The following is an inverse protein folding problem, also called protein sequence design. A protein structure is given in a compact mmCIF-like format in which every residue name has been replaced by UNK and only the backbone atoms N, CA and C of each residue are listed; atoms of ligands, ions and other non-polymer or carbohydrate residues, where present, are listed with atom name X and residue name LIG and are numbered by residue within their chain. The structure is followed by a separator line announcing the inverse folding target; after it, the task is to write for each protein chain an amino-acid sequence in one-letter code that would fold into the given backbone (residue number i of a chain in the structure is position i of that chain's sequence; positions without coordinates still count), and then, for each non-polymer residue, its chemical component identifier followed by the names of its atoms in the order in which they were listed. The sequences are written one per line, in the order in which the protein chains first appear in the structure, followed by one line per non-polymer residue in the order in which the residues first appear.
data_IF_685876375632
#
_entry.id   IF_685876375632
#
_cell.length_a   1.000
_cell.length_b   1.000
_cell.length_c   1.000
_cell.angle_alpha   90.00
_cell.angle_beta   90.00
_cell.angle_gamma   90.00
#
_symmetry.space_group_name_H-M   'P 1'
#
loop_
_entity.id
_entity.type
_entity.pdbx_description
1 polymer ?
#
# COMPACT_ATOMS: atom_id res chain seq x y z
N UNK A 1 -19.83 -4.44 -12.91
CA UNK A 1 -18.91 -4.19 -14.78
C UNK A 1 -17.96 -3.55 -14.04
N UNK A 2 -16.72 -3.76 -13.77
CA UNK A 2 -15.57 -3.05 -13.25
C UNK A 2 -14.60 -2.62 -14.13
N UNK A 3 -14.96 -2.64 -15.57
CA UNK A 3 -13.46 -2.02 -16.79
C UNK A 3 -14.02 -0.95 -17.45
N UNK A 4 -13.36 -0.02 -17.62
CA UNK A 4 -13.00 0.96 -18.69
C UNK A 4 -12.13 0.61 -19.54
N UNK A 5 -12.30 0.81 -20.83
CA UNK A 5 -11.64 0.58 -21.81
C UNK A 5 -9.99 1.14 -21.38
N UNK A 6 -9.64 1.89 -21.12
CA UNK A 6 -8.58 2.89 -20.32
C UNK A 6 -8.01 3.09 -19.04
N UNK A 7 -9.02 2.34 -18.10
CA UNK A 7 -8.64 2.34 -16.13
C UNK A 7 -9.92 1.83 -15.67
N UNK A 8 -9.65 1.74 -14.71
CA UNK A 8 -10.50 1.00 -13.52
C UNK A 8 -11.78 1.73 -13.07
N UNK A 9 -12.63 1.17 -12.96
CA UNK A 9 -13.99 1.82 -12.63
C UNK A 9 -13.46 2.10 -11.01
N UNK A 10 -13.67 1.53 -10.33
CA UNK A 10 -13.05 1.32 -8.85
C UNK A 10 -11.72 0.93 -8.39
N UNK A 11 -10.86 1.71 -7.60
CA UNK A 11 -9.13 0.84 -7.01
C UNK A 11 -9.63 0.77 -5.89
N UNK A 12 -9.54 -0.96 -5.27
CA UNK A 12 -9.10 -1.11 -3.71
C UNK A 12 -7.54 -1.34 -3.82
N UNK A 13 -7.07 -0.50 -2.68
CA UNK A 13 -5.33 -0.39 -2.33
C UNK A 13 -5.37 -0.63 -0.82
N UNK A 14 -4.60 -2.17 -0.56
CA UNK A 14 -4.29 -2.69 0.50
C UNK A 14 -2.76 -1.91 0.88
N UNK A 15 -2.54 -1.46 1.74
CA UNK A 15 -1.21 -1.25 2.19
C UNK A 15 -1.48 -1.16 3.83
N UNK A 16 0.26 -1.45 4.28
CA UNK A 16 0.53 -1.75 5.82
C UNK A 16 1.57 -1.09 6.08
N UNK A 17 2.82 -0.48 4.84
CA UNK A 17 3.31 0.50 5.49
C UNK A 17 4.82 -0.78 6.01
N UNK A 18 4.95 -1.80 5.38
CA UNK A 18 6.41 -2.01 6.04
C UNK A 18 7.55 -1.94 5.88
N UNK A 19 7.85 -0.81 4.79
CA UNK A 19 8.87 0.09 4.73
C UNK A 19 9.00 1.45 5.64
N UNK A 20 7.59 1.40 6.75
CA UNK A 20 7.85 2.74 7.74
C UNK A 20 7.69 1.67 9.30
N UNK A 21 8.32 0.96 9.53
CA UNK A 21 7.76 -0.09 10.67
C UNK A 21 9.01 0.81 11.60
N UNK A 22 10.25 0.95 11.80
CA UNK A 22 11.14 0.71 12.51
C UNK A 22 11.76 2.34 12.87
N UNK A 23 11.35 3.35 11.35
CA UNK A 23 12.11 4.93 11.57
C UNK A 23 10.90 5.48 11.26
N UNK A 24 11.31 6.62 11.74
CA UNK A 24 10.24 8.18 11.24
C UNK A 24 10.83 8.21 9.83
N UNK A 25 9.16 7.94 9.03
CA UNK A 25 9.65 8.08 7.65
C UNK A 25 9.98 9.71 7.28
N UNK A 26 10.80 9.09 6.05
CA UNK A 26 11.56 10.39 5.04
C UNK A 26 10.61 11.48 4.91
N UNK A 27 10.25 12.13 5.10
CA UNK A 27 9.09 12.71 4.16
C UNK A 27 9.44 13.61 3.03
N UNK A 28 10.67 14.04 2.72
CA UNK A 28 10.71 14.59 1.57
C UNK A 28 11.13 13.32 0.66
N UNK A 29 11.15 12.72 1.02
CA UNK A 29 12.09 10.97 -0.26
C UNK A 29 10.28 10.59 -0.45
N UNK A 30 9.19 10.12 0.44
CA UNK A 30 7.99 9.61 0.64
C UNK A 30 6.77 10.12 -0.05
N UNK A 31 7.03 11.40 0.10
CA UNK A 31 5.63 12.89 -0.35
C UNK A 31 5.68 12.86 -1.66
N UNK A 32 6.45 12.64 -2.30
CA UNK A 32 6.38 12.60 -3.70
C UNK A 32 6.67 11.73 -4.64
N UNK A 33 6.46 10.78 -4.11
CA UNK A 33 6.34 9.43 -4.73
C UNK A 33 5.03 9.12 -4.25
N UNK A 34 4.25 9.36 -2.98
CA UNK A 34 2.80 9.29 -2.60
C UNK A 34 1.86 9.95 -3.56
N UNK A 35 2.23 11.60 -3.97
CA UNK A 35 1.81 12.51 -5.03
C UNK A 35 1.50 11.87 -6.28
N UNK A 36 2.43 11.41 -6.62
CA UNK A 36 2.40 10.61 -8.11
C UNK A 36 1.82 9.48 -8.10
N UNK A 37 1.48 8.65 -7.43
CA UNK A 37 0.38 7.61 -7.26
C UNK A 37 -0.79 8.42 -7.37
N UNK A 38 -1.21 9.11 -6.51
CA UNK A 38 -2.47 9.57 -6.32
C UNK A 38 -2.72 10.89 -7.47
N UNK A 39 -2.28 11.48 -8.24
CA UNK A 39 -2.02 11.44 -9.33
C UNK A 39 -2.44 10.48 -10.70
N UNK A 40 -2.01 9.35 -10.83
CA UNK A 40 -2.23 8.40 -11.28
C UNK A 40 -3.12 7.91 -11.14
N UNK A 41 -3.93 7.46 -9.88
CA UNK A 41 -4.91 6.93 -9.40
C UNK A 41 -6.24 7.91 -9.48
N UNK A 42 -5.73 9.05 -9.96
CA UNK A 42 -7.05 10.30 -10.57
C UNK A 42 -7.34 10.27 -12.07
N UNK A 43 -6.24 9.49 -12.72
CA UNK A 43 -5.67 9.58 -14.05
C UNK A 43 -6.79 8.49 -14.39
N UNK A 44 -6.68 7.47 -13.71
CA UNK A 44 -7.43 6.34 -14.37
C UNK A 44 -8.48 5.54 -13.59
N UNK A 45 -8.94 6.13 -12.63
CA UNK A 45 -9.82 5.71 -11.67
C UNK A 45 -11.00 6.61 -11.72
N UNK A 46 -12.21 6.25 -11.41
CA UNK A 46 -13.55 7.11 -11.18
C UNK A 46 -13.30 7.11 -8.99
N UNK A 47 -13.17 5.88 -8.57
CA UNK A 47 -13.61 5.35 -7.42
C UNK A 47 -12.42 5.02 -6.73
N UNK A 48 -11.58 5.21 -5.15
CA UNK A 48 -10.68 4.89 -4.74
C UNK A 48 -10.63 4.59 -3.30
N UNK A 49 -10.60 3.61 -2.66
CA UNK A 49 -10.26 3.40 -1.42
C UNK A 49 -8.85 2.77 -1.12
N UNK A 50 -8.47 3.45 -0.11
CA UNK A 50 -7.54 2.52 0.67
C UNK A 50 -8.14 1.75 2.15
N UNK A 51 -7.55 0.64 2.13
CA UNK A 51 -7.63 0.10 3.04
C UNK A 51 -6.06 0.11 4.09
N UNK A 52 -6.24 0.61 5.27
CA UNK A 52 -5.19 0.77 5.86
C UNK A 52 -4.93 0.54 7.27
N UNK A 53 -5.40 -0.68 7.48
CA UNK A 53 -5.54 -1.26 9.00
C UNK A 53 -4.46 -1.96 10.03
N UNK A 54 -3.62 -1.43 9.54
CA UNK A 54 -2.14 -1.46 10.08
C UNK A 54 -2.18 -0.62 11.27
N UNK A 55 -2.05 -1.44 12.23
CA UNK A 55 -1.09 -0.55 13.92
C UNK A 55 -0.25 -1.06 14.24
N UNK A 56 0.54 -0.78 15.06
CA UNK A 56 1.55 -0.86 15.12
C UNK A 56 1.06 -2.12 16.57
N UNK A 57 0.06 -1.70 17.66
CA UNK A 57 -0.19 -3.00 18.89
C UNK A 57 -0.42 -4.16 17.83
N UNK A 58 -1.16 -4.32 16.94
CA UNK A 58 -1.38 -5.87 16.48
C UNK A 58 -0.62 -6.37 15.91
N UNK A 59 0.77 -5.97 14.92
CA UNK A 59 2.22 -6.40 15.10
C UNK A 59 3.23 -6.50 15.63
N UNK A 60 3.19 -5.76 17.22
CA UNK A 60 4.25 -5.38 18.34
C UNK A 60 5.21 -4.31 18.17
N UNK A 61 4.88 -3.31 16.64
CA UNK A 61 5.78 -2.65 15.95
C UNK A 61 5.32 -1.62 17.46
N UNK A 62 6.91 -0.88 16.86
CA UNK A 62 6.96 0.23 17.88
C UNK A 62 5.43 2.18 17.77
N UNK A 63 5.58 3.09 18.35
CA UNK A 63 4.40 4.01 18.21
C UNK A 63 5.12 4.71 16.85
N UNK A 64 6.37 4.56 16.55
CA UNK A 64 6.95 5.36 15.15
C UNK A 64 6.38 4.86 13.66
N UNK A 65 5.71 3.43 14.15
CA UNK A 65 4.90 3.24 12.73
C UNK A 65 3.16 3.47 12.93
N UNK A 66 2.87 3.58 14.20
CA UNK A 66 1.10 4.61 13.92
C UNK A 66 1.61 6.45 13.40
N UNK A 67 2.38 7.27 13.75
CA UNK A 67 3.01 8.17 13.49
C UNK A 67 3.56 8.31 11.98
N UNK A 68 3.98 7.43 11.47
CA UNK A 68 4.01 7.13 10.16
C UNK A 68 3.16 6.79 8.67
N UNK A 69 1.88 5.69 10.30
CA UNK A 69 0.72 5.53 9.07
C UNK A 69 -0.20 6.79 9.34
N UNK A 70 -0.19 7.62 10.04
CA UNK A 70 -1.05 8.60 10.66
C UNK A 70 -0.93 9.33 9.54
N UNK A 71 0.46 9.80 9.48
CA UNK A 71 0.71 10.90 8.11
C UNK A 71 0.55 10.57 7.26
N UNK A 72 0.82 9.23 6.77
CA UNK A 72 0.03 8.83 5.09
C UNK A 72 -1.25 9.10 5.28
N UNK A 73 -1.95 8.30 5.87
CA UNK A 73 -3.31 8.57 6.26
C UNK A 73 -3.82 10.27 5.56
N UNK A 74 -3.25 10.78 6.53
CA UNK A 74 -3.56 12.29 6.12
C UNK A 74 -3.18 12.56 4.78
N UNK A 75 -1.93 12.09 3.81
CA UNK A 75 -2.06 12.35 3.06
C UNK A 75 -3.05 12.12 1.88
N UNK A 76 -3.64 11.03 1.85
CA UNK A 76 -4.34 10.26 1.19
C UNK A 76 -5.88 11.09 1.74
N UNK A 77 -6.25 11.75 2.43
CA UNK A 77 -7.11 12.33 3.02
C UNK A 77 -7.28 13.50 2.13
N UNK A 78 -6.73 14.49 2.22
CA UNK A 78 -6.08 15.86 1.97
C UNK A 78 -5.97 15.36 0.21
N UNK A 79 -5.50 14.70 -0.46
CA UNK A 79 -5.90 14.13 -1.97
C UNK A 79 -7.03 13.65 -2.37
N UNK A 80 -8.32 13.64 -1.09
CA UNK A 80 -9.59 13.34 -1.82
C UNK A 80 -9.78 11.85 -1.89
N UNK A 81 -9.20 10.94 -1.26
CA UNK A 81 -9.54 9.73 -1.55
C UNK A 81 -9.54 9.10 -0.22
N UNK A 82 -10.26 8.11 -0.38
CA UNK A 82 -10.92 7.64 0.98
C UNK A 82 -9.96 6.41 1.33
N UNK A 83 -9.81 6.76 2.57
CA UNK A 83 -9.04 6.08 3.77
C UNK A 83 -10.04 5.01 4.87
N UNK A 84 -9.46 3.72 5.01
CA UNK A 84 -10.27 2.92 5.71
C UNK A 84 -9.47 2.32 7.11
N UNK A 85 -9.61 2.15 7.86
CA UNK A 85 -8.59 1.98 8.99
C UNK A 85 -9.32 0.22 9.61
N UNK A 86 -10.62 0.51 9.89
CA UNK A 86 -11.21 -0.85 10.22
C UNK A 86 -10.69 -1.36 11.44
N UNK A 87 -9.88 -0.59 12.28
CA UNK A 87 -8.74 -1.22 13.23
C UNK A 87 -9.87 -2.54 14.22
N UNK A 88 -10.69 -2.48 14.54
CA UNK A 88 -11.48 -3.04 15.25
C UNK A 88 -11.74 -4.92 14.49
N UNK A 89 -11.97 -4.54 13.19
CA UNK A 89 -11.89 -5.95 12.23
C UNK A 89 -10.70 -6.74 12.29
N UNK A 90 -9.22 -5.55 12.11
CA UNK A 90 -8.22 -6.57 12.13
C UNK A 90 -7.96 -6.55 13.11
N UNK A 91 -8.24 -6.19 14.49
CA UNK A 91 -7.83 -6.92 15.61
C UNK A 91 -8.07 -7.94 15.74
N UNK A 92 -9.93 -8.33 15.63
CA UNK A 92 -10.39 -9.65 15.22
C UNK A 92 -10.55 -10.71 14.79
N UNK A 93 -9.79 -10.21 13.47
CA UNK A 93 -9.51 -11.26 12.36
C UNK A 93 -8.31 -11.82 12.88
N UNK A 94 -8.08 -13.43 13.34
CA UNK A 94 -6.46 -14.34 13.48
C UNK A 94 -5.59 -14.14 12.55
N UNK A 95 -4.61 -14.07 12.98
CA UNK A 95 -2.76 -14.09 11.81
C UNK A 95 -3.07 -15.69 11.76
N UNK A 96 -2.15 -15.85 10.88
CA UNK A 96 -1.72 -16.80 10.37
C UNK A 96 -0.23 -17.57 11.20
N UNK A 97 0.23 -16.20 10.82
CA UNK A 97 1.86 -16.39 11.41
C UNK A 97 1.25 -14.50 12.02
N UNK A 98 3.08 -14.34 12.80
CA UNK A 98 3.03 -12.89 12.86
C UNK A 98 2.39 -12.04 12.36
N UNK A 99 2.21 -12.26 10.89
CA UNK A 99 1.79 -10.81 10.35
C UNK A 99 1.09 -11.13 9.30
N UNK A 100 0.03 -12.17 8.70
CA UNK A 100 -0.26 -12.39 7.59
C UNK A 100 -1.56 -12.99 8.50
N UNK A 101 -2.67 -12.36 7.62
CA UNK A 101 -4.23 -13.12 8.63
C UNK A 101 -4.21 -14.83 8.03
N UNK A 102 -5.39 -15.26 8.69
CA UNK A 102 -5.23 -16.46 8.80
C UNK A 102 -5.65 -16.92 7.74
N UNK A 103 -5.75 -18.48 7.06
CA UNK A 103 -6.73 -19.01 5.83
C UNK A 103 -8.09 -18.60 6.50
N UNK A 104 -8.45 -19.10 7.53
CA UNK A 104 -9.69 -19.23 8.32
C UNK A 104 -10.28 -17.87 8.15
N UNK A 105 -10.00 -16.54 7.96
CA UNK A 105 -10.68 -15.41 7.53
C UNK A 105 -11.25 -15.33 5.97
N UNK A 106 -10.74 -15.88 5.04
CA UNK A 106 -10.60 -15.56 3.70
C UNK A 106 -12.14 -15.16 3.26
N UNK A 107 -13.15 -16.08 3.83
CA UNK A 107 -14.30 -15.71 3.27
C UNK A 107 -14.99 -14.11 3.69
N UNK A 108 -14.39 -13.74 5.00
CA UNK A 108 -15.26 -12.58 5.69
C UNK A 108 -13.67 -11.23 4.73
N UNK A 109 -13.16 -11.79 4.98
CA UNK A 109 -11.93 -10.75 3.91
C UNK A 109 -12.73 -10.54 2.61
N UNK A 110 -13.29 -11.40 1.60
CA UNK A 110 -13.87 -11.63 0.51
C UNK A 110 -14.79 -10.40 0.74
N UNK A 111 -16.15 -10.90 1.81
CA UNK A 111 -17.53 -10.22 1.71
C UNK A 111 -17.14 -8.55 2.28
N UNK A 112 -15.70 -8.29 2.89
CA UNK A 112 -15.24 -7.31 3.32
C UNK A 112 -14.78 -6.38 2.22
N UNK A 113 -14.01 -7.12 1.47
CA UNK A 113 -13.15 -6.24 0.08
C UNK A 113 -14.52 -6.07 -0.61
N UNK A 114 -15.16 -6.54 -1.57
CA UNK A 114 -16.77 -6.74 -1.88
C UNK A 114 -17.61 -5.63 -1.46
N UNK A 115 -17.99 -5.56 -0.12
CA UNK A 115 -18.26 -4.08 0.37
C UNK A 115 -17.73 -3.05 0.18
N UNK A 116 -16.07 -2.83 0.38
CA UNK A 116 -16.01 -1.70 0.51
C UNK A 116 -15.49 -0.92 -0.87
N UNK A 117 -15.77 -2.29 -1.93
CA UNK A 117 -15.61 -2.05 -2.92
C UNK A 117 -16.82 -1.08 -4.21
N UNK A 118 -17.50 -1.98 -3.81
CA UNK A 118 -18.79 -1.40 -4.15
C UNK A 118 -19.81 -0.38 -3.51
N UNK A 119 -19.59 0.35 -2.32
CA UNK A 119 -19.68 1.49 -1.95
C UNK A 119 -18.27 2.77 -1.62
N UNK A 120 -17.33 1.78 -2.59
CA UNK A 120 -16.02 3.00 -2.86
C UNK A 120 -16.72 4.52 -2.93
N UNK A 121 -16.71 5.35 -2.57
CA UNK A 121 -17.08 6.58 -2.80
C UNK A 121 -16.29 7.03 -4.14
N UNK A 122 -16.40 7.93 -4.86
CA UNK A 122 -15.79 9.10 -5.78
C UNK A 122 -14.42 9.86 -5.10
N UNK A 123 -13.95 9.64 -6.03
CA UNK A 123 -12.55 11.02 -5.96
C UNK A 123 -13.16 12.02 -5.92
N UNK A 124 -12.83 12.90 -4.72
CA UNK A 124 -12.89 13.79 -4.64
C UNK A 124 -12.12 15.14 -5.00
N UNK A 125 -12.89 15.82 -5.77
CA UNK A 125 -11.87 17.29 -6.25
C UNK A 125 -11.26 17.58 -4.88
N UNK A 126 -10.04 18.04 -5.22
CA UNK A 126 -8.92 18.68 -4.12
C UNK A 126 -9.42 19.71 -3.87
N UNK A 127 -9.44 20.17 -2.07
CA UNK A 127 -9.72 20.94 -1.18
C UNK A 127 -8.82 21.91 -0.96
N UNK A 128 -7.55 21.92 -1.34
CA UNK A 128 -6.51 22.98 -1.54
C UNK A 128 -5.66 23.21 -2.83
N UNK A 129 -5.46 23.95 -2.87
CA UNK A 129 -4.53 24.03 -4.56
C UNK A 129 -3.31 24.69 -3.66
N UNK A 130 -3.23 24.92 -2.34
CA UNK A 130 -1.97 25.67 -1.38
C UNK A 130 -1.20 24.72 -0.46
N UNK A 131 -1.23 23.86 -0.86
CA UNK A 131 -0.34 22.64 -0.09
C UNK A 131 0.02 21.53 -0.56
N UNK A 132 -0.01 21.68 -1.88
CA UNK A 132 0.72 20.84 -3.14
C UNK A 132 1.51 22.53 -3.76
N UNK A 133 2.75 22.15 -4.16
CA UNK A 133 3.61 22.76 -5.35
C UNK A 133 3.48 21.69 -6.50
N UNK A 134 3.08 21.44 -7.68
CA UNK A 134 2.82 20.71 -8.98
C UNK A 134 4.16 19.92 -9.07
N UNK A 135 4.08 18.60 -8.60
CA UNK A 135 5.21 18.05 -8.53
C UNK A 135 5.56 17.77 -10.22
N UNK A 136 7.26 18.41 -10.57
CA UNK A 136 7.55 18.41 -11.47
C UNK A 136 8.40 16.76 -11.28
N UNK A 137 7.86 16.10 -12.54
CA UNK A 137 8.65 14.34 -12.58
C UNK A 137 10.39 15.17 -12.65
N UNK A 138 11.19 14.24 -11.39
CA UNK A 138 12.27 14.53 -12.15
C UNK A 138 13.10 13.89 -13.35
N UNK A 139 14.05 14.56 -13.69
CA UNK A 139 14.20 14.44 -14.70
C UNK A 139 14.85 13.27 -14.81
N UNK A 140 14.25 11.75 -14.98
CA UNK A 140 14.40 10.70 -15.02
C UNK A 140 14.75 10.16 -13.92
N UNK A 141 14.28 8.66 -13.36
CA UNK A 141 14.34 8.39 -11.85
C UNK A 141 15.90 7.72 -11.91
N UNK A 142 16.55 8.07 -11.01
CA UNK A 142 17.68 7.33 -10.12
C UNK A 142 17.03 6.04 -9.54
N UNK A 143 15.85 5.37 -9.76
CA UNK A 143 15.44 4.40 -9.29
C UNK A 143 15.24 3.07 -10.29
N UNK A 144 15.88 3.05 -11.14
CA UNK A 144 16.22 1.34 -11.87
C UNK A 144 16.72 0.85 -10.71
N UNK A 145 15.60 0.07 -10.35
CA UNK A 145 15.62 -1.68 -10.33
C UNK A 145 16.61 -2.39 -11.36
N UNK A 146 18.19 -2.28 -10.29
CA UNK A 146 18.38 -3.65 -11.10
C UNK A 146 18.12 -4.86 -11.10
N UNK A 147 17.87 -5.08 -11.78
CA UNK A 147 17.51 -6.75 -11.87
C UNK A 147 18.37 -6.99 -12.04
N UNK A 148 19.02 -7.08 -10.11
CA UNK A 148 20.08 -8.94 -10.27
C UNK A 148 19.19 -9.67 -10.27
N UNK A 149 19.33 -10.33 -11.59
CA UNK A 149 18.59 -11.56 -11.74
C UNK A 149 19.32 -12.70 -10.42
N UNK A 150 18.45 -13.44 -9.66
CA UNK A 150 19.11 -14.48 -8.41
C UNK A 150 19.94 -15.07 -9.52
N UNK A 151 21.72 -14.88 -8.65
CA UNK A 151 22.57 -15.85 -9.05
C UNK A 151 22.23 -17.32 -8.78
N UNK A 152 22.56 -18.04 -10.33
CA UNK A 152 21.96 -19.32 -10.34
C UNK A 152 23.00 -20.14 -9.22
N UNK A 153 22.33 -21.02 -8.46
CA UNK A 153 23.03 -22.08 -7.31
C UNK A 153 24.06 -22.55 -8.40
N UNK A 154 25.55 -22.19 -7.31
CA UNK A 154 26.30 -23.17 -7.95
C UNK A 154 26.36 -24.31 -7.97
N UNK A 155 26.13 -25.65 -9.00
CA UNK A 155 26.41 -26.47 -8.90
C UNK A 155 26.94 -26.74 -8.27
N UNK A 156 27.06 -27.57 -6.91
CA UNK A 156 27.91 -28.36 -6.05
C UNK A 156 28.31 -29.85 -7.21
N UNK A 157 29.38 -29.97 -7.76
CA UNK A 157 29.57 -31.17 -8.63
C UNK A 157 30.23 -31.86 -7.09
N UNK A 158 29.46 -32.77 -6.94
CA UNK A 158 29.78 -34.08 -6.39
C UNK A 158 30.93 -34.80 -6.59
N UNK A 159 31.90 -34.56 -6.36
CA UNK A 159 32.97 -35.59 -7.22
C UNK A 159 32.44 -36.98 -6.05
N UNK A 160 32.55 -37.91 -7.34
CA UNK A 160 32.56 -39.98 -6.62
C UNK A 160 33.51 -39.75 -7.00
N UNK A 161 34.58 -40.20 -5.56
CA UNK A 161 35.23 -41.18 -5.55
C UNK A 161 34.98 -42.61 -5.39
N UNK A 162 35.16 -43.18 -6.87
CA UNK A 162 35.09 -44.80 -6.11
C UNK A 162 37.09 -44.88 -5.74
N UNK A 163 37.55 -45.63 -4.52
CA UNK A 163 38.13 -46.52 -4.30
C UNK A 163 37.52 -46.67 -3.12
#
# INVERSE_FOLDING_TARGET
MLKRSDGFQVLGVSYFGNEHITTKMHIKVYKPLWQELFEQIRQKCDHAVFFMGGYSKRYGYGPVYDDNMGTIREWIADAGLAVRTDFDKVRDWPLGDDLHFAASVKDDLVRYWADLLWNAPPIRAHCSYERFEPWQPPASPAWRWSRRAPAKPAKRMVAWQHE
#
